data_IF_336215911863
#
_entry.id   IF_336215911863
#
_cell.length_a   1.000
_cell.length_b   1.000
_cell.length_c   1.000
_cell.angle_alpha   90.00
_cell.angle_beta   90.00
_cell.angle_gamma   90.00
#
_symmetry.space_group_name_H-M   'P 1'
#
loop_
_entity.id
_entity.type
_entity.pdbx_description
1 polymer ?
#
# COMPACT_ATOMS: atom_id res chain seq x y z
N UNK A 1 -4.49 0.96 -15.78
CA UNK A 1 -3.83 2.00 -14.52
C UNK A 1 -2.60 2.31 -15.57
N UNK A 2 -1.21 1.67 -14.24
CA UNK A 2 -0.18 2.51 -14.23
C UNK A 2 0.48 3.08 -15.73
N UNK A 3 0.37 2.21 -16.78
CA UNK A 3 0.87 2.45 -17.99
C UNK A 3 0.35 3.65 -18.65
N UNK A 4 -0.77 4.39 -17.89
CA UNK A 4 -1.61 5.37 -18.25
C UNK A 4 -1.52 6.79 -18.05
N UNK A 5 -0.83 6.54 -16.76
CA UNK A 5 -0.19 7.34 -16.01
C UNK A 5 0.96 8.06 -17.16
N UNK A 6 1.12 9.50 -17.07
CA UNK A 6 2.24 10.43 -17.77
C UNK A 6 3.30 10.12 -17.09
N UNK A 7 4.60 10.26 -17.29
CA UNK A 7 6.03 10.49 -16.82
C UNK A 7 5.55 11.22 -15.14
N UNK A 8 5.81 11.14 -13.69
CA UNK A 8 6.04 11.24 -12.61
C UNK A 8 4.35 11.63 -12.28
N UNK A 9 3.83 10.75 -13.05
CA UNK A 9 2.23 10.38 -12.63
C UNK A 9 2.00 9.98 -11.43
N UNK A 10 1.04 10.23 -10.44
CA UNK A 10 0.78 9.29 -9.37
C UNK A 10 -0.84 8.65 -9.61
N UNK A 11 -1.35 7.54 -9.25
CA UNK A 11 -2.15 6.58 -9.01
C UNK A 11 -2.04 6.17 -7.83
N UNK A 12 -3.49 6.24 -6.88
CA UNK A 12 -3.80 5.23 -5.52
C UNK A 12 -4.46 4.17 -5.99
N UNK A 13 -3.60 3.34 -5.14
CA UNK A 13 -4.03 1.85 -4.79
C UNK A 13 -5.09 1.59 -3.75
N UNK A 14 -5.72 1.26 -3.42
CA UNK A 14 -6.64 0.90 -2.04
C UNK A 14 -7.68 -0.47 -2.60
N UNK A 15 -8.10 -1.01 -1.14
CA UNK A 15 -8.59 -2.28 -1.41
C UNK A 15 -9.28 -1.68 -0.23
N UNK A 16 -10.80 -2.79 0.52
CA UNK A 16 -11.62 -2.56 1.57
C UNK A 16 -11.25 -4.42 1.87
N UNK A 17 -9.52 -4.27 1.80
CA UNK A 17 -9.52 -6.11 2.36
C UNK A 17 -8.60 -5.96 2.89
N UNK A 18 -8.44 -6.92 4.03
CA UNK A 18 -7.14 -7.21 5.06
C UNK A 18 -6.28 -8.23 4.25
N UNK A 19 -6.09 -9.22 3.43
CA UNK A 19 -5.71 -10.35 2.71
C UNK A 19 -4.37 -9.53 2.18
N UNK A 20 -3.42 -9.99 2.17
CA UNK A 20 -2.22 -9.15 1.52
C UNK A 20 -2.25 -9.94 0.81
N UNK A 21 -2.96 -11.19 -0.31
CA UNK A 21 -3.08 -11.36 -1.55
C UNK A 21 -3.56 -10.21 -2.60
N UNK A 22 -4.71 -9.27 -1.68
CA UNK A 22 -5.21 -8.47 -2.53
C UNK A 22 -4.62 -7.28 -2.38
N UNK A 23 -3.46 -7.23 -1.25
CA UNK A 23 -2.81 -5.90 -1.02
C UNK A 23 -1.51 -5.61 -1.27
N UNK A 24 -0.52 -6.05 -0.54
CA UNK A 24 1.15 -6.50 -0.29
C UNK A 24 1.70 -7.10 -1.60
N UNK A 25 0.99 -8.34 -1.86
CA UNK A 25 1.34 -9.13 -3.51
C UNK A 25 1.14 -8.43 -4.13
N UNK A 26 0.16 -7.80 -4.84
CA UNK A 26 -0.37 -6.33 -5.38
C UNK A 26 1.02 -5.47 -5.86
N UNK A 27 1.12 -5.14 -5.08
CA UNK A 27 1.91 -3.83 -4.80
C UNK A 27 3.35 -3.86 -4.87
N UNK A 28 3.47 -6.12 -4.34
CA UNK A 28 5.21 -5.91 -4.59
C UNK A 28 5.48 -6.70 -6.24
N UNK A 29 4.78 -7.19 -6.95
CA UNK A 29 4.38 -7.61 -7.99
C UNK A 29 4.18 -6.33 -8.90
N UNK A 30 3.33 -4.81 -8.49
CA UNK A 30 3.80 -4.38 -9.43
C UNK A 30 4.95 -3.31 -9.28
N UNK A 31 5.53 -3.33 -8.11
CA UNK A 31 7.33 -2.80 -8.41
C UNK A 31 7.91 -3.22 -9.13
N UNK A 32 7.86 -4.56 -9.61
CA UNK A 32 8.93 -6.02 -9.88
C UNK A 32 8.42 -5.70 -11.40
N UNK A 33 7.39 -5.49 -11.91
CA UNK A 33 7.10 -5.14 -13.86
C UNK A 33 7.09 -4.01 -13.75
N UNK A 34 7.00 -2.65 -13.12
CA UNK A 34 6.85 -1.49 -13.82
C UNK A 34 7.80 -0.64 -13.26
N UNK A 35 8.25 0.16 -14.11
CA UNK A 35 9.34 1.47 -13.84
C UNK A 35 8.19 2.34 -12.53
N UNK A 36 8.00 2.11 -11.60
CA UNK A 36 7.34 2.53 -10.49
C UNK A 36 8.31 2.94 -9.12
N UNK A 37 7.81 3.50 -7.98
CA UNK A 37 8.10 3.83 -6.78
C UNK A 37 6.76 4.12 -5.78
N UNK A 38 6.80 4.12 -4.84
CA UNK A 38 5.87 4.46 -3.54
C UNK A 38 6.38 5.38 -3.01
N UNK A 39 5.44 6.24 -2.16
CA UNK A 39 5.37 7.48 -1.73
C UNK A 39 4.69 7.16 -0.18
N UNK A 40 5.61 7.91 0.76
CA UNK A 40 5.18 7.80 1.86
C UNK A 40 3.83 8.34 2.44
N UNK A 41 2.89 7.68 3.03
CA UNK A 41 1.57 8.45 3.26
C UNK A 41 1.93 8.63 4.54
N UNK A 42 1.49 9.89 5.07
CA UNK A 42 1.82 10.52 6.30
C UNK A 42 0.44 10.96 6.34
N UNK A 43 -0.51 10.26 7.56
CA UNK A 43 -1.89 10.35 7.58
C UNK A 43 -2.14 9.92 9.36
N UNK A 44 -2.69 10.66 9.70
CA UNK A 44 -4.08 10.40 10.90
C UNK A 44 -5.27 9.95 10.88
N UNK A 45 -5.95 8.72 11.05
CA UNK A 45 -7.03 8.85 11.76
C UNK A 45 -7.66 8.53 13.05
N UNK A 46 -8.50 9.22 13.64
CA UNK A 46 -8.92 9.60 15.09
C UNK A 46 -7.83 9.41 16.29
N UNK A 47 -6.70 10.50 15.57
CA UNK A 47 -5.32 10.41 16.38
C UNK A 47 -4.68 9.31 15.71
N UNK A 48 -4.87 8.42 15.27
CA UNK A 48 -3.83 7.53 15.57
C UNK A 48 -3.12 7.01 14.08
N UNK A 49 -1.85 7.17 14.08
CA UNK A 49 -1.06 6.77 12.94
C UNK A 49 -1.83 5.22 12.25
N UNK A 50 -1.74 5.22 10.85
CA UNK A 50 -2.10 3.88 10.08
C UNK A 50 -0.87 3.12 10.34
N UNK A 51 -1.32 1.50 9.70
CA UNK A 51 -0.11 0.35 10.20
C UNK A 51 0.37 0.18 9.09
N UNK A 52 1.90 0.42 8.93
CA UNK A 52 2.68 -0.06 7.83
C UNK A 52 2.37 -1.67 7.07
N UNK A 53 2.45 -1.23 5.16
CA UNK A 53 2.14 -2.26 4.98
C UNK A 53 3.39 -3.46 5.81
N UNK A 54 2.68 -5.06 5.52
CA UNK A 54 3.82 -6.01 5.67
C UNK A 54 4.84 -6.03 4.58
N UNK A 55 6.02 -6.19 5.50
CA UNK A 55 6.98 -6.67 4.11
C UNK A 55 7.30 -8.12 4.69
N UNK A 56 6.67 -8.87 5.34
CA UNK A 56 6.79 -10.37 5.49
C UNK A 56 5.43 -10.65 5.81
N UNK A 57 4.75 -10.52 5.07
CA UNK A 57 3.46 -11.51 5.27
C UNK A 57 3.56 -12.63 5.20
N UNK A 58 3.20 -14.12 6.14
CA UNK A 58 3.03 -14.89 5.74
C UNK A 58 4.55 -15.60 5.14
N UNK A 59 5.23 -15.18 6.53
CA UNK A 59 6.98 -15.55 5.93
C UNK A 59 7.41 -15.14 4.77
N UNK A 60 7.00 -14.76 3.88
CA UNK A 60 7.43 -14.08 2.34
C UNK A 60 7.80 -12.88 2.56
N UNK A 61 9.02 -12.75 2.35
CA UNK A 61 9.42 -11.16 2.19
C UNK A 61 9.42 -11.05 1.02
N UNK A 62 8.98 -9.33 0.99
CA UNK A 62 8.64 -8.43 -0.06
C UNK A 62 9.57 -7.08 -0.11
N UNK A 63 9.36 -6.41 -1.55
CA UNK A 63 9.80 -5.15 -1.26
C UNK A 63 10.18 -3.98 0.01
N UNK A 64 11.51 -3.57 -0.60
CA UNK A 64 11.36 -3.06 1.16
C UNK A 64 10.31 -1.72 1.01
N UNK A 65 9.89 -1.11 -0.32
CA UNK A 65 9.33 -0.29 -0.34
C UNK A 65 7.57 -0.28 -0.06
N UNK A 66 7.12 -1.64 0.00
CA UNK A 66 5.78 -2.15 0.56
C UNK A 66 5.22 -1.57 2.00
N UNK A 67 6.34 -0.93 2.72
CA UNK A 67 6.71 -0.46 4.15
C UNK A 67 5.93 0.90 3.81
N UNK A 68 6.02 1.82 3.04
CA UNK A 68 5.01 2.60 2.61
C UNK A 68 3.90 2.60 2.19
N UNK A 69 3.29 1.89 2.50
CA UNK A 69 2.16 1.00 1.78
C UNK A 69 1.07 1.22 3.30
N UNK A 70 -0.10 1.62 3.68
CA UNK A 70 -0.80 2.03 4.98
C UNK A 70 -2.13 1.12 4.80
N UNK A 71 -2.20 0.79 5.96
CA UNK A 71 -3.13 0.11 6.54
C UNK A 71 -4.35 0.53 7.24
N UNK A 72 -5.71 0.31 7.48
CA UNK A 72 -6.26 1.10 8.52
C UNK A 72 -6.91 -0.33 9.22
N UNK A 73 -6.51 -0.75 10.09
CA UNK A 73 -7.88 -1.76 10.95
C UNK A 73 -8.09 -1.31 11.83
N UNK A 74 -9.54 -1.98 11.65
CA UNK A 74 -11.09 -1.95 12.58
C UNK A 74 -10.54 -1.40 14.08
N UNK A 75 -9.75 -2.23 14.68
CA UNK A 75 -9.65 -2.01 16.31
C UNK A 75 -8.92 -1.14 16.87
N UNK A 76 -7.98 -0.51 15.92
CA UNK A 76 -6.99 0.12 16.18
C UNK A 76 -7.67 1.67 15.54
N UNK A 77 -8.39 1.97 14.36
CA UNK A 77 -8.55 3.49 13.53
C UNK A 77 -10.44 3.26 14.06
N UNK A 78 -11.03 2.31 14.77
CA UNK A 78 -12.64 2.80 14.13
C UNK A 78 -12.73 2.94 12.83
N UNK A 79 -12.58 2.21 11.95
CA UNK A 79 -12.37 1.88 10.44
C UNK A 79 -13.12 0.52 10.03
N UNK A 80 -13.57 0.45 8.63
CA UNK A 80 -13.52 -0.97 8.05
C UNK A 80 -11.85 -0.74 7.77
N UNK A 81 -11.56 -2.22 7.58
CA UNK A 81 -10.67 -2.75 7.34
C UNK A 81 -10.01 -2.40 5.62
N UNK A 82 -9.09 -1.31 5.49
CA UNK A 82 -8.48 -0.78 4.48
C UNK A 82 -7.20 -0.80 3.86
N UNK A 83 -6.44 -1.02 3.00
CA UNK A 83 -5.30 -0.78 2.32
C UNK A 83 -5.26 0.25 1.25
N UNK A 84 -3.65 0.84 1.40
CA UNK A 84 -3.70 1.87 0.43
C UNK A 84 -2.35 2.31 0.06
N UNK A 85 -2.29 2.44 -0.78
CA UNK A 85 -0.62 2.74 -1.33
C UNK A 85 -0.44 3.59 -2.77
N UNK A 86 0.17 5.18 -2.61
CA UNK A 86 0.76 5.84 -3.37
C UNK A 86 1.64 5.38 -4.14
N UNK A 87 1.49 5.03 -5.68
CA UNK A 87 2.28 5.28 -6.66
C UNK A 87 3.18 6.00 -7.75
N UNK A 88 4.31 6.31 -7.69
CA UNK A 88 4.42 7.17 -8.95
C UNK A 88 5.17 6.39 -9.58
N UNK A 89 4.94 6.67 -10.94
CA UNK A 89 5.51 6.44 -12.25
C UNK A 89 6.53 7.17 -12.25
#
# INVERSE_FOLDING_TARGET
GIRSLKKDGELIYCTCSLEPEENEYVIDWALKNFDISLEEINTKINGKKLVDGFQKPFGKRLDSEVKKCKRFLPHIHDTHGMFVAKVVK
#
